data_IF_216435723554
#
_entry.id   IF_216435723554
#
_cell.length_a   1.000
_cell.length_b   1.000
_cell.length_c   1.000
_cell.angle_alpha   90.00
_cell.angle_beta   90.00
_cell.angle_gamma   90.00
#
_symmetry.space_group_name_H-M   'P 1'
#
loop_
_entity.id
_entity.type
_entity.pdbx_description
1 polymer ?
#
# COMPACT_ATOMS: atom_id res chain seq x y z
N UNK A 1 0.96 16.24 40.64
CA UNK A 1 2.06 15.35 41.42
C UNK A 1 1.53 13.66 40.86
N UNK A 2 0.95 13.19 40.38
CA UNK A 2 0.14 12.01 39.56
C UNK A 2 1.17 11.60 38.59
N UNK A 3 1.24 12.43 37.94
CA UNK A 3 1.99 12.03 36.38
C UNK A 3 3.34 11.82 36.40
N UNK A 4 4.36 12.26 37.57
CA UNK A 4 5.48 11.45 37.67
C UNK A 4 5.76 10.30 38.12
N UNK A 5 5.09 9.55 38.90
CA UNK A 5 5.02 8.43 40.03
C UNK A 5 4.28 7.64 38.58
N UNK A 6 3.71 7.70 37.70
CA UNK A 6 2.78 6.79 36.90
C UNK A 6 3.85 6.80 35.73
N UNK A 7 4.61 7.46 35.15
CA UNK A 7 5.34 7.68 34.09
C UNK A 7 6.88 6.91 34.44
N UNK A 8 7.72 6.65 36.07
CA UNK A 8 8.39 6.02 36.26
C UNK A 8 7.95 4.77 36.79
N UNK A 9 6.77 4.56 37.10
CA UNK A 9 6.05 3.07 37.10
C UNK A 9 6.50 2.42 35.86
N UNK A 10 5.63 3.22 34.34
CA UNK A 10 5.64 2.83 33.13
C UNK A 10 7.32 2.48 32.41
N UNK A 11 8.30 3.32 33.13
CA UNK A 11 9.79 2.80 32.38
C UNK A 11 9.94 1.47 33.58
N UNK A 12 10.06 1.96 34.29
CA UNK A 12 10.44 0.37 35.50
C UNK A 12 9.79 -0.75 34.90
N UNK A 13 8.34 -0.85 34.12
CA UNK A 13 7.53 -2.02 34.14
C UNK A 13 8.38 -2.14 32.85
N UNK A 14 7.99 -1.33 31.29
CA UNK A 14 9.11 -1.73 30.67
C UNK A 14 10.49 -2.34 30.48
N UNK A 15 10.99 -1.35 31.32
CA UNK A 15 12.53 -2.34 31.77
C UNK A 15 12.45 -3.90 31.90
N UNK A 16 11.83 -4.29 32.63
CA UNK A 16 11.31 -5.45 33.77
C UNK A 16 10.89 -6.32 32.53
N UNK A 17 10.21 -5.90 31.53
CA UNK A 17 9.55 -6.36 30.04
C UNK A 17 10.53 -7.03 29.18
N UNK A 18 11.14 -5.83 29.24
CA UNK A 18 12.48 -5.91 27.50
C UNK A 18 13.46 -6.88 28.28
N UNK A 19 13.57 -7.21 29.87
CA UNK A 19 14.90 -7.69 30.70
C UNK A 19 14.19 -8.93 30.68
N UNK A 20 12.76 -9.49 30.19
CA UNK A 20 12.37 -11.05 30.18
C UNK A 20 12.18 -11.48 29.16
N UNK A 21 11.81 -10.16 27.76
CA UNK A 21 12.11 -10.55 26.42
C UNK A 21 13.53 -11.25 26.55
N UNK A 22 13.60 -12.40 25.68
CA UNK A 22 14.68 -12.53 24.68
C UNK A 22 15.09 -11.91 23.46
N UNK A 23 16.04 -11.51 23.17
CA UNK A 23 16.23 -10.55 21.65
C UNK A 23 16.13 -11.32 20.46
N UNK A 24 15.86 -12.50 20.43
CA UNK A 24 14.72 -12.84 19.16
C UNK A 24 13.29 -12.72 19.40
N UNK A 25 12.70 -12.86 20.75
CA UNK A 25 11.38 -12.55 21.01
C UNK A 25 10.86 -11.16 20.54
N UNK A 26 11.61 -10.12 20.86
CA UNK A 26 11.36 -8.77 20.83
C UNK A 26 11.82 -8.03 19.12
N UNK A 27 12.50 -9.08 18.03
CA UNK A 27 12.72 -8.99 17.32
C UNK A 27 11.28 -9.28 16.30
N UNK A 28 10.99 -10.28 16.70
CA UNK A 28 10.17 -11.48 15.97
C UNK A 28 8.38 -10.01 16.35
N UNK A 29 8.71 -9.70 17.62
CA UNK A 29 7.09 -8.67 17.94
C UNK A 29 7.19 -7.67 16.96
N UNK A 30 8.65 -6.96 16.65
CA UNK A 30 8.96 -5.65 16.14
C UNK A 30 8.40 -6.00 15.01
N UNK A 31 8.81 -7.41 13.95
CA UNK A 31 8.60 -7.26 12.69
C UNK A 31 7.18 -7.63 12.47
N UNK A 32 6.31 -8.34 13.47
CA UNK A 32 4.76 -8.62 13.39
C UNK A 32 3.72 -7.13 13.63
N UNK A 33 5.01 -6.10 14.63
CA UNK A 33 3.94 -5.08 14.79
C UNK A 33 4.12 -4.14 13.74
N UNK A 34 4.83 -4.33 12.78
CA UNK A 34 5.28 -3.27 11.24
C UNK A 34 3.85 -4.02 10.54
N UNK A 35 2.81 -4.67 10.61
CA UNK A 35 1.95 -5.23 9.69
C UNK A 35 2.74 -5.62 8.08
N UNK A 36 3.67 -6.45 8.09
CA UNK A 36 4.29 -7.25 7.25
C UNK A 36 3.45 -8.18 5.98
N UNK A 37 2.77 -8.17 5.74
CA UNK A 37 1.28 -8.23 4.75
C UNK A 37 1.49 -7.01 4.01
N UNK A 38 0.85 -6.00 4.23
CA UNK A 38 0.59 -4.43 3.79
C UNK A 38 1.99 -4.21 3.12
N UNK A 39 3.07 -4.03 3.76
CA UNK A 39 4.42 -3.45 3.91
C UNK A 39 4.75 -3.95 2.54
N UNK A 40 4.49 -5.28 2.57
CA UNK A 40 5.50 -6.15 1.27
C UNK A 40 4.99 -6.04 0.57
N UNK A 41 3.28 -6.26 0.45
CA UNK A 41 2.49 -6.10 -1.25
C UNK A 41 2.73 -4.82 -1.54
N UNK A 42 2.02 -3.64 -0.40
CA UNK A 42 2.36 -2.33 -1.03
C UNK A 42 3.66 -1.67 -1.90
N UNK A 43 4.74 -2.05 -1.16
CA UNK A 43 6.48 -1.55 -1.66
C UNK A 43 6.31 -2.62 -3.30
N UNK A 44 5.94 -4.23 -2.95
CA UNK A 44 6.17 -4.42 -4.44
C UNK A 44 5.41 -4.29 -5.25
N UNK A 45 4.05 -3.49 -5.05
CA UNK A 45 3.55 -3.09 -6.19
C UNK A 45 3.86 -2.09 -6.43
N UNK A 46 4.44 -0.97 -5.48
CA UNK A 46 5.03 0.25 -6.20
C UNK A 46 6.24 0.07 -6.90
N UNK A 47 7.18 -0.96 -6.43
CA UNK A 47 8.07 -1.28 -7.65
C UNK A 47 7.84 -1.97 -8.92
N UNK A 48 6.76 -2.37 -8.86
CA UNK A 48 6.10 -3.49 -10.04
C UNK A 48 5.31 -1.94 -10.91
N UNK A 49 4.67 -1.26 -9.94
CA UNK A 49 4.28 -0.44 -11.39
C UNK A 49 5.31 0.58 -11.65
N UNK A 50 6.68 0.74 -11.42
CA UNK A 50 7.77 1.57 -11.59
C UNK A 50 8.59 1.32 -12.54
N UNK A 51 8.33 -0.38 -12.80
CA UNK A 51 9.19 -1.47 -13.79
C UNK A 51 8.09 -1.34 -14.77
N UNK A 52 6.74 -1.45 -14.72
CA UNK A 52 5.61 -1.62 -15.93
C UNK A 52 5.43 -0.24 -16.06
N UNK A 53 5.92 1.05 -15.86
CA UNK A 53 6.13 2.62 -16.51
C UNK A 53 7.66 2.91 -17.56
N UNK A 54 8.32 2.01 -17.07
CA UNK A 54 9.30 2.15 -17.69
C UNK A 54 10.93 2.78 -16.49
N UNK A 55 10.47 3.27 -15.57
CA UNK A 55 11.76 3.22 -14.68
C UNK A 55 13.06 2.11 -14.73
N UNK A 56 13.76 2.87 -14.44
CA UNK A 56 15.32 2.03 -14.38
C UNK A 56 15.05 1.18 -13.04
N UNK A 57 16.06 0.21 -13.19
CA UNK A 57 16.14 -0.62 -11.64
C UNK A 57 16.77 0.11 -10.52
N UNK A 58 17.52 1.41 -10.94
CA UNK A 58 17.66 2.09 -9.49
C UNK A 58 16.68 3.45 -9.31
N UNK A 59 15.91 3.60 -10.14
CA UNK A 59 14.38 4.31 -10.00
C UNK A 59 13.66 3.47 -8.67
N UNK A 60 13.59 2.22 -9.71
CA UNK A 60 13.09 0.80 -8.80
C UNK A 60 12.97 0.71 -7.38
N UNK A 61 14.52 0.69 -7.34
CA UNK A 61 14.72 0.68 -5.75
C UNK A 61 14.88 1.78 -5.15
N UNK A 62 14.85 3.15 -5.16
CA UNK A 62 14.68 4.39 -5.00
C UNK A 62 12.88 4.32 -4.33
N UNK A 63 12.19 4.06 -5.46
CA UNK A 63 10.81 3.85 -4.91
C UNK A 63 10.46 2.88 -3.90
N UNK A 64 11.10 1.72 -4.39
CA UNK A 64 10.98 0.41 -2.90
C UNK A 64 11.72 1.02 -1.44
N UNK A 65 12.66 1.18 -1.34
CA UNK A 65 13.18 2.05 0.02
C UNK A 65 12.58 3.28 0.27
N UNK A 66 11.79 3.93 -0.41
CA UNK A 66 10.89 4.83 0.08
C UNK A 66 9.47 4.68 0.58
N UNK A 67 8.56 3.89 -0.45
CA UNK A 67 7.37 3.11 0.16
C UNK A 67 7.35 2.22 1.41
N UNK A 68 8.86 1.26 1.27
CA UNK A 68 8.79 0.17 2.59
C UNK A 68 9.80 0.98 3.63
N UNK A 69 9.98 2.03 3.70
CA UNK A 69 10.25 2.72 4.76
C UNK A 69 8.76 3.77 5.29
N UNK A 70 8.00 4.56 4.57
CA UNK A 70 6.76 4.84 4.80
C UNK A 70 5.79 3.94 5.87
N UNK A 71 5.91 2.85 4.65
CA UNK A 71 4.87 1.48 5.10
C UNK A 71 5.25 0.64 6.93
N UNK A 72 6.50 1.11 6.93
CA UNK A 72 7.15 0.51 8.25
C UNK A 72 6.74 1.90 9.04
N UNK A 73 6.69 2.64 9.16
CA UNK A 73 6.82 4.25 9.83
C UNK A 73 5.43 4.00 10.38
N UNK A 74 4.75 3.78 9.36
CA UNK A 74 2.64 3.74 9.51
C UNK A 74 2.66 2.69 9.90
N UNK A 75 2.89 1.41 10.04
CA UNK A 75 2.67 -0.04 10.59
C UNK A 75 2.92 -0.02 12.07
N UNK A 76 3.84 0.51 12.18
CA UNK A 76 4.66 0.75 13.67
C UNK A 76 3.82 1.91 14.60
N UNK A 77 3.39 2.88 13.75
CA UNK A 77 2.45 3.78 14.15
C UNK A 77 1.41 3.31 14.49
N UNK A 78 0.73 2.80 13.78
CA UNK A 78 -0.82 1.82 14.20
C UNK A 78 -0.65 1.26 15.55
N UNK A 79 -0.06 0.13 15.59
CA UNK A 79 0.23 -0.89 17.18
C UNK A 79 0.60 0.26 18.01
N UNK A 80 1.40 1.30 18.06
CA UNK A 80 1.87 2.08 19.04
C UNK A 80 0.37 3.30 19.69
N UNK A 81 0.13 3.42 18.65
CA UNK A 81 -1.21 4.52 19.16
C UNK A 81 -2.18 3.76 19.80
N UNK A 82 -2.53 2.13 19.17
CA UNK A 82 -3.68 1.79 19.62
C UNK A 82 -3.25 0.82 20.91
N UNK A 83 -1.97 0.56 20.70
CA UNK A 83 -1.29 0.01 22.40
C UNK A 83 -2.26 -0.25 23.36
N UNK A 84 -2.53 0.69 24.12
CA UNK A 84 -3.63 0.65 25.50
C UNK A 84 -5.12 0.65 25.03
N UNK A 85 -5.45 0.65 23.80
CA UNK A 85 -6.85 0.17 23.59
C UNK A 85 -6.90 -0.88 23.44
N UNK A 86 -5.91 -1.55 22.64
CA UNK A 86 -5.58 -3.02 22.50
C UNK A 86 -5.31 -4.05 24.15
N UNK A 87 -4.28 -3.41 24.62
CA UNK A 87 -4.49 -3.99 26.12
C UNK A 87 -5.64 -4.02 26.99
N UNK A 88 -6.21 -2.98 27.02
CA UNK A 88 -7.92 -3.22 27.51
C UNK A 88 -8.70 -3.89 26.92
N UNK A 89 -8.73 -4.42 25.37
CA UNK A 89 -10.08 -5.17 24.85
C UNK A 89 -9.49 -6.43 24.71
N UNK A 90 -8.27 -7.40 25.14
CA UNK A 90 -7.56 -7.94 25.23
C UNK A 90 -6.82 -8.59 24.26
N UNK A 91 -6.68 -8.09 23.36
CA UNK A 91 -5.76 -8.47 22.03
C UNK A 91 -4.87 -9.12 22.30
N UNK A 92 -4.87 -10.61 22.33
CA UNK A 92 -3.82 -11.61 21.89
C UNK A 92 -3.12 -11.71 20.33
N UNK A 93 -3.33 -11.12 19.44
CA UNK A 93 -3.06 -11.47 18.72
C UNK A 93 -2.01 -10.01 18.13
N UNK A 94 -2.17 -8.56 19.07
CA UNK A 94 -1.24 -7.59 19.01
C UNK A 94 -0.03 -7.94 19.76
N UNK A 95 1.15 -7.56 18.70
CA UNK A 95 2.21 -7.88 19.88
C UNK A 95 2.65 -6.99 21.10
N UNK A 96 2.20 -5.67 21.18
CA UNK A 96 2.49 -4.86 22.49
C UNK A 96 1.45 -5.27 23.08
N UNK A 97 0.23 -6.01 22.95
CA UNK A 97 -0.88 -6.46 23.89
C UNK A 97 -0.49 -7.42 24.43
N UNK A 98 0.07 -8.14 23.33
CA UNK A 98 0.28 -9.85 23.61
C UNK A 98 1.97 -9.76 24.58
N UNK A 99 2.80 -8.62 24.39
CA UNK A 99 3.82 -8.41 26.09
C UNK A 99 5.05 -9.07 24.55
N UNK A 100 4.96 -9.14 23.46
CA UNK A 100 5.84 -9.47 22.25
C UNK A 100 7.18 -9.20 22.34
N UNK A 101 6.48 -7.54 22.42
CA UNK A 101 7.86 -6.38 21.93
C UNK A 101 6.82 -4.99 23.03
N UNK A 102 8.03 -4.48 23.49
CA UNK A 102 7.47 -3.05 24.74
C UNK A 102 7.12 -2.03 23.44
N UNK A 103 5.92 -1.01 24.16
CA UNK A 103 5.32 -0.17 23.20
C UNK A 103 6.42 1.11 22.87
N UNK A 104 7.58 1.22 23.64
CA UNK A 104 8.66 2.47 23.43
C UNK A 104 9.62 1.45 22.97
N UNK A 105 9.81 0.50 22.20
CA UNK A 105 10.65 0.08 20.97
C UNK A 105 9.73 0.43 19.78
N UNK A 106 8.24 -0.39 19.87
CA UNK A 106 7.80 0.03 18.74
C UNK A 106 7.34 2.03 18.01
N UNK A 107 7.08 2.45 19.51
CA UNK A 107 7.36 4.19 19.29
C UNK A 107 8.60 4.33 18.66
N UNK A 108 9.30 4.02 19.38
CA UNK A 108 11.47 4.23 18.26
C UNK A 108 11.72 3.99 17.27
N UNK A 109 10.71 2.77 17.50
CA UNK A 109 11.12 2.14 15.73
C UNK A 109 10.31 2.90 14.55
N UNK A 110 8.96 3.10 15.20
CA UNK A 110 8.21 4.61 13.58
C UNK A 110 8.57 5.40 13.55
N UNK A 111 9.42 6.49 14.89
CA UNK A 111 9.99 7.31 14.79
C UNK A 111 11.34 7.60 13.91
N UNK A 112 12.03 6.71 13.67
CA UNK A 112 13.21 5.92 13.05
C UNK A 112 12.77 5.66 11.84
N UNK A 113 11.98 5.19 11.83
CA UNK A 113 11.73 4.73 10.05
C UNK A 113 10.90 6.16 9.65
N UNK A 114 10.11 7.06 10.05
CA UNK A 114 10.01 8.19 9.57
C UNK A 114 10.67 8.86 9.50
N UNK A 115 11.91 8.83 10.07
CA UNK A 115 12.98 10.24 9.41
C UNK A 115 13.42 9.50 8.78
N UNK A 116 13.93 8.20 8.63
CA UNK A 116 14.70 7.58 7.20
C UNK A 116 13.85 7.41 6.28
N UNK A 117 12.46 7.84 6.38
CA UNK A 117 11.86 7.99 5.26
C UNK A 117 11.65 9.31 4.44
N UNK A 118 12.17 10.22 5.16
CA UNK A 118 12.12 11.65 4.32
C UNK A 118 13.83 11.36 3.39
N UNK A 119 14.57 11.44 3.65
CA UNK A 119 15.52 11.19 3.12
C UNK A 119 15.43 10.55 1.64
N UNK A 120 14.61 8.89 2.12
CA UNK A 120 14.28 7.73 1.05
C UNK A 120 13.62 8.81 0.30
N UNK A 121 12.11 9.18 0.61
CA UNK A 121 11.72 10.04 -0.37
C UNK A 121 11.93 10.99 -1.58
N UNK A 122 12.92 12.10 -0.77
CA UNK A 122 13.72 12.81 -1.26
C UNK A 122 14.23 12.40 -2.28
N UNK A 123 15.09 11.35 -1.99
CA UNK A 123 16.24 10.75 -3.02
C UNK A 123 15.49 10.49 -4.55
N UNK A 124 14.49 10.46 -4.39
CA UNK A 124 13.20 10.41 -5.73
C UNK A 124 12.89 11.77 -6.21
N UNK A 125 13.55 12.79 -6.40
CA UNK A 125 13.62 13.98 -7.05
C UNK A 125 12.82 15.13 -5.57
N UNK A 126 12.92 16.32 -5.54
CA UNK A 126 11.62 16.67 -4.78
C UNK A 126 10.50 16.59 -4.86
N UNK A 127 9.79 17.13 -6.33
CA UNK A 127 8.60 16.59 -6.07
C UNK A 127 8.11 15.25 -6.04
N UNK A 128 8.52 14.44 -6.75
CA UNK A 128 8.12 12.61 -5.99
C UNK A 128 8.06 12.77 -4.87
N UNK A 129 9.41 12.97 -3.72
CA UNK A 129 9.93 12.69 -2.82
C UNK A 129 8.46 13.81 -1.95
N UNK A 130 7.57 15.09 -2.17
CA UNK A 130 7.04 15.44 -1.46
C UNK A 130 5.81 14.49 -1.67
N UNK A 131 5.73 14.44 -2.98
CA UNK A 131 4.45 13.65 -2.83
C UNK A 131 4.63 12.88 -2.43
N UNK A 132 5.09 11.71 -2.01
CA UNK A 132 5.10 10.58 -1.24
C UNK A 132 5.20 10.98 0.01
N UNK A 133 5.90 12.18 0.12
CA UNK A 133 5.58 12.20 2.37
C UNK A 133 4.45 12.78 2.25
N UNK A 134 3.40 13.29 1.74
CA UNK A 134 2.36 13.59 1.56
C UNK A 134 0.96 12.37 1.94
N UNK A 135 1.28 11.69 0.63
CA UNK A 135 0.77 10.20 1.42
C UNK A 135 1.08 9.63 2.21
N UNK A 136 2.63 9.73 2.76
CA UNK A 136 2.69 8.97 4.47
C UNK A 136 2.29 9.47 5.34
N UNK A 137 1.81 11.22 5.29
CA UNK A 137 1.29 11.99 6.33
C UNK A 137 -0.21 11.79 6.38
N UNK A 138 -0.60 11.64 5.14
CA UNK A 138 -2.52 11.34 4.90
C UNK A 138 -2.06 10.09 5.88
N UNK A 139 -1.41 8.90 5.49
CA UNK A 139 -1.71 7.62 6.33
C UNK A 139 -1.69 7.74 7.79
N UNK A 140 -0.52 8.37 8.27
CA UNK A 140 -0.32 8.83 9.94
C UNK A 140 -1.75 9.74 10.40
N UNK A 141 -2.49 10.28 9.43
CA UNK A 141 -3.74 10.92 10.27
C UNK A 141 -4.28 10.14 10.18
N UNK A 142 -4.82 9.22 9.52
CA UNK A 142 -5.60 8.24 9.76
C UNK A 142 -5.20 7.22 11.19
N UNK A 143 -4.51 7.22 12.02
CA UNK A 143 -3.94 6.87 13.24
C UNK A 143 -3.79 7.85 14.09
N UNK A 144 -3.36 9.18 13.55
CA UNK A 144 -3.62 10.36 14.37
C UNK A 144 -5.21 10.49 14.94
N UNK A 145 -6.29 9.90 14.60
CA UNK A 145 -7.47 10.01 14.75
C UNK A 145 -8.20 10.23 13.81
N UNK A 146 -8.67 10.56 12.42
CA UNK A 146 -9.34 10.28 11.71
C UNK A 146 -9.76 9.06 11.67
N UNK A 147 -9.27 8.00 12.13
CA UNK A 147 -10.11 6.82 11.59
C UNK A 147 -11.33 6.43 12.74
N UNK A 148 -11.51 7.53 13.16
CA UNK A 148 -13.01 7.93 14.55
C UNK A 148 -13.81 8.75 13.99
N UNK A 149 -13.42 9.09 12.73
CA UNK A 149 -14.34 10.34 12.01
C UNK A 149 -15.21 9.59 10.58
N UNK A 150 -16.17 10.00 10.12
CA UNK A 150 -16.69 10.01 8.66
C UNK A 150 -15.76 10.10 7.53
N UNK A 151 -14.92 10.73 7.64
CA UNK A 151 -13.93 10.89 6.56
C UNK A 151 -12.71 9.86 6.75
N UNK A 152 -12.88 9.00 7.49
CA UNK A 152 -11.71 7.77 7.70
C UNK A 152 -11.53 6.78 6.29
N UNK A 153 -12.10 7.27 5.31
CA UNK A 153 -12.02 6.27 4.04
C UNK A 153 -10.71 7.80 3.53
N UNK A 154 -10.56 8.48 3.77
CA UNK A 154 -9.71 9.60 2.98
C UNK A 154 -8.38 9.49 3.26
N UNK A 155 -7.89 9.59 4.44
CA UNK A 155 -6.43 8.94 4.65
C UNK A 155 -6.16 7.37 3.20
N UNK A 156 -6.51 6.40 3.29
CA UNK A 156 -6.71 5.01 2.12
C UNK A 156 -6.91 6.17 0.86
N UNK A 157 -7.64 6.89 0.29
CA UNK A 157 -7.97 7.26 -0.76
C UNK A 157 -6.72 8.08 -1.43
N UNK A 158 -6.27 9.28 -0.44
CA UNK A 158 -5.39 10.16 -1.11
C UNK A 158 -4.22 9.21 -0.78
N UNK A 159 -3.62 8.51 0.09
CA UNK A 159 -2.09 7.81 0.50
C UNK A 159 -2.20 6.93 -0.99
N UNK A 160 -3.06 6.30 -1.01
CA UNK A 160 -3.01 5.14 -2.32
C UNK A 160 -3.14 5.88 -3.79
N UNK A 161 -3.70 6.95 -3.85
CA UNK A 161 -3.47 7.72 -5.48
C UNK A 161 -2.67 8.99 -5.44
N UNK A 162 -1.91 9.29 -4.44
CA UNK A 162 -0.58 9.99 -4.60
C UNK A 162 0.24 8.69 -4.99
N UNK A 163 0.28 7.42 -4.97
CA UNK A 163 1.00 6.16 -4.87
C UNK A 163 1.96 6.06 -6.03
N UNK A 164 0.70 5.88 -7.29
CA UNK A 164 1.60 6.10 -9.28
C UNK A 164 1.53 7.69 -9.05
N UNK A 165 1.13 8.38 -8.53
CA UNK A 165 1.92 10.07 -8.82
C UNK A 165 3.16 10.14 -8.44
N UNK A 166 3.67 9.51 -6.87
CA UNK A 166 4.98 9.48 -6.50
C UNK A 166 5.79 8.87 -7.59
N UNK A 167 5.38 7.38 -7.78
CA UNK A 167 6.84 6.71 -8.63
C UNK A 167 6.67 6.87 -10.36
N UNK A 168 5.55 8.36 -10.80
CA UNK A 168 5.93 8.89 -12.03
C UNK A 168 6.54 9.90 -11.92
N UNK A 169 6.33 10.88 -10.72
CA UNK A 169 7.50 11.83 -10.70
C UNK A 169 9.17 11.21 -10.35
N UNK A 170 8.88 10.04 -10.33
CA UNK A 170 10.63 9.64 -9.21
C UNK A 170 11.32 9.30 -10.88
N UNK A 171 11.02 9.37 -11.94
CA UNK A 171 11.74 8.95 -13.26
C UNK A 171 12.15 10.22 -13.61
N UNK A 172 13.26 10.18 -14.21
CA UNK A 172 14.28 11.36 -14.81
C UNK A 172 13.44 12.22 -16.12
N UNK A 173 12.22 11.41 -16.73
CA UNK A 173 11.36 12.48 -17.39
C UNK A 173 10.38 12.23 -16.52
N UNK A 174 10.44 12.73 -15.38
CA UNK A 174 9.05 12.93 -14.56
C UNK A 174 7.36 13.47 -15.57
N UNK A 175 6.86 12.79 -15.19
CA UNK A 175 5.36 13.65 -15.76
C UNK A 175 4.14 13.03 -14.77
N UNK A 176 3.21 13.71 -15.33
CA UNK A 176 2.20 13.37 -14.06
C UNK A 176 1.46 11.79 -14.92
N UNK A 177 1.05 10.81 -14.08
CA UNK A 177 0.46 9.46 -14.33
C UNK A 177 -1.21 10.17 -15.21
N UNK A 178 -1.49 9.38 -16.34
CA UNK A 178 -2.88 9.36 -16.81
C UNK A 178 -3.50 9.01 -15.57
N UNK A 179 -4.82 9.79 -15.62
CA UNK A 179 -5.65 10.15 -14.63
C UNK A 179 -5.98 8.98 -13.89
N UNK A 180 -6.70 7.77 -14.82
CA UNK A 180 -7.20 6.93 -14.50
C UNK A 180 -5.95 5.96 -13.27
N UNK A 181 -5.13 6.24 -13.61
CA UNK A 181 -3.97 5.39 -12.39
C UNK A 181 -4.09 5.68 -11.05
N UNK A 182 -4.26 7.28 -11.00
CA UNK A 182 -4.46 7.37 -9.39
C UNK A 182 -6.17 7.33 -8.72
N UNK A 183 -7.15 7.57 -9.60
CA UNK A 183 -8.64 6.95 -9.47
C UNK A 183 -8.69 5.44 -9.07
N UNK A 184 -7.85 4.57 -9.98
CA UNK A 184 -7.78 3.48 -9.67
C UNK A 184 -7.18 2.64 -8.08
N UNK A 185 -5.96 3.70 -7.92
CA UNK A 185 -5.37 3.31 -6.81
C UNK A 185 -5.89 4.03 -5.52
N UNK A 186 -6.84 5.11 -5.76
CA UNK A 186 -7.39 5.55 -4.44
C UNK A 186 -8.86 4.27 -4.27
N UNK A 187 -9.49 4.31 -4.91
CA UNK A 187 -10.81 3.10 -5.21
C UNK A 187 -10.17 1.91 -4.42
N UNK A 188 -9.22 1.34 -4.83
CA UNK A 188 -8.39 -0.18 -4.24
C UNK A 188 -8.10 0.31 -3.13
N UNK A 189 -7.57 1.97 -2.37
CA UNK A 189 -7.28 2.18 -1.42
C UNK A 189 -8.66 1.92 0.12
N UNK A 190 -9.53 2.39 -0.61
CA UNK A 190 -10.80 2.16 0.38
C UNK A 190 -11.12 1.19 0.29
N UNK A 191 -11.60 0.47 -0.84
CA UNK A 191 -11.75 -0.78 -0.58
C UNK A 191 -10.93 -1.37 0.43
N UNK A 192 -9.39 -1.30 0.06
CA UNK A 192 -8.99 -1.97 1.25
C UNK A 192 -9.18 -1.64 2.91
N UNK A 193 -9.50 -0.53 3.17
CA UNK A 193 -9.84 0.35 4.13
C UNK A 193 -11.44 -0.55 4.77
N UNK A 194 -12.29 -0.35 3.98
CA UNK A 194 -13.39 -1.01 4.20
C UNK A 194 -13.43 -2.20 4.69
N UNK A 195 -12.62 -3.33 4.19
CA UNK A 195 -12.40 -4.85 4.25
C UNK A 195 -11.09 -4.86 5.42
N UNK A 196 -10.50 -4.12 5.58
CA UNK A 196 -9.29 -4.04 7.18
C UNK A 196 -10.11 -4.17 8.17
N UNK A 197 -10.92 -3.28 7.89
CA UNK A 197 -11.57 -3.01 9.52
C UNK A 197 -12.83 -4.09 9.80
N UNK A 198 -12.91 -4.82 9.14
CA UNK A 198 -14.27 -5.87 9.18
C UNK A 198 -14.06 -6.69 10.47
N UNK A 199 -13.08 -7.19 11.11
CA UNK A 199 -12.61 -7.78 12.16
C UNK A 199 -12.91 -6.99 13.35
N UNK A 200 -12.14 -5.21 13.68
CA UNK A 200 -12.62 -4.80 14.46
C UNK A 200 -13.77 -3.65 14.49
N UNK A 201 -14.80 -4.28 13.99
CA UNK A 201 -15.83 -3.19 13.33
C UNK A 201 -16.61 -3.13 14.87
N UNK A 202 -17.24 -4.53 15.17
CA UNK A 202 -17.97 -4.50 16.71
C UNK A 202 -17.46 -3.54 17.90
N UNK A 203 -16.06 -4.13 18.32
CA UNK A 203 -14.94 -3.84 18.92
C UNK A 203 -14.87 -2.21 18.87
N UNK A 204 -14.48 -1.68 17.54
CA UNK A 204 -13.98 -0.33 17.52
C UNK A 204 -15.63 0.47 17.89
N UNK A 205 -16.63 -0.16 17.44
CA UNK A 205 -17.92 0.82 18.06
C UNK A 205 -18.05 0.63 19.61
N UNK A 206 -18.04 -0.51 19.81
CA UNK A 206 -18.34 -0.46 21.58
C UNK A 206 -16.96 0.55 21.84
N UNK A 207 -15.68 0.58 21.64
CA UNK A 207 -14.89 2.00 22.13
C UNK A 207 -15.55 3.33 21.73
N UNK A 208 -15.63 3.59 20.55
CA UNK A 208 -16.40 4.82 20.12
C UNK A 208 -15.85 5.17 19.29
N UNK A 209 -14.96 4.24 18.76
CA UNK A 209 -14.10 4.57 16.93
C UNK A 209 -15.91 4.23 16.06
N UNK A 210 -15.75 5.47 15.03
CA UNK A 210 -17.21 5.82 14.37
C UNK A 210 -16.32 6.13 13.33
N UNK A 211 -15.90 5.72 12.54
CA UNK A 211 -15.02 5.89 11.13
C UNK A 211 -16.00 5.22 10.39
N UNK A 212 -16.15 5.61 8.67
CA UNK A 212 -17.05 5.40 7.87
C UNK A 212 -17.41 3.82 7.76
N UNK A 213 -16.66 2.69 7.84
CA UNK A 213 -17.07 1.08 8.11
C UNK A 213 -17.99 1.24 9.41
N UNK A 214 -17.34 1.67 10.70
CA UNK A 214 -18.19 1.21 11.40
C UNK A 214 -19.82 1.94 11.32
N UNK A 215 -19.90 3.01 10.74
CA UNK A 215 -21.67 3.80 10.12
C UNK A 215 -22.09 3.21 9.11
N UNK A 216 -21.11 2.39 8.02
CA UNK A 216 -22.24 1.25 6.97
C UNK A 216 -22.92 0.12 7.82
N UNK A 217 -21.80 -0.14 8.64
CA UNK A 217 -21.86 -1.74 9.06
C UNK A 217 -20.85 -2.80 8.19
N UNK A 218 -21.00 -3.77 8.67
CA UNK A 218 -20.42 -5.16 7.19
C UNK A 218 -20.88 -4.90 6.14
N UNK A 219 -22.47 -5.34 6.00
CA UNK A 219 -22.82 -5.42 4.82
C UNK A 219 -23.01 -4.29 3.95
N UNK A 220 -23.28 -3.11 4.24
CA UNK A 220 -22.48 -2.16 3.01
C UNK A 220 -21.42 -1.69 2.98
N UNK A 221 -20.61 -1.61 3.78
CA UNK A 221 -18.78 -2.18 3.65
C UNK A 221 -18.88 -2.88 2.29
N UNK A 222 -18.95 -3.89 2.53
CA UNK A 222 -18.55 -4.98 1.67
C UNK A 222 -19.06 -4.76 0.25
N UNK A 223 -20.74 -4.55 0.40
CA UNK A 223 -21.03 -4.30 -0.76
C UNK A 223 -19.99 -3.05 -1.79
N UNK A 224 -19.86 -2.18 -1.17
CA UNK A 224 -18.98 -0.87 -1.61
C UNK A 224 -17.82 -1.55 -2.10
N UNK A 225 -17.39 -1.93 -0.83
CA UNK A 225 -15.37 -2.62 -1.46
C UNK A 225 -15.93 -3.27 -2.71
N UNK A 226 -16.49 -3.92 -2.84
CA UNK A 226 -16.63 -5.19 -3.95
C UNK A 226 -16.76 -4.16 -5.42
N UNK A 227 -17.88 -2.95 -5.01
CA UNK A 227 -17.95 -1.80 -6.15
C UNK A 227 -16.36 -1.32 -6.81
N UNK A 228 -15.97 -0.83 -5.41
CA UNK A 228 -14.95 -0.08 -5.55
C UNK A 228 -13.45 -1.15 -6.43
N UNK A 229 -13.49 -2.66 -5.96
CA UNK A 229 -12.43 -3.06 -6.16
C UNK A 229 -12.74 -3.69 -7.50
N UNK A 230 -14.14 -3.52 -8.28
CA UNK A 230 -14.58 -4.01 -9.94
C UNK A 230 -13.99 -2.66 -10.67
N UNK A 231 -14.47 -1.40 -10.03
CA UNK A 231 -14.27 0.18 -10.41
C UNK A 231 -12.16 -0.37 -10.70
N UNK A 232 -11.39 -0.32 -9.63
CA UNK A 232 -10.04 -0.02 -9.49
C UNK A 232 -9.66 -1.57 -10.90
N UNK A 233 -10.06 -2.55 -10.85
CA UNK A 233 -9.64 -3.80 -11.60
C UNK A 233 -10.15 -3.43 -13.22
N UNK A 234 -11.29 -2.56 -13.74
CA UNK A 234 -11.54 -2.25 -14.48
C UNK A 234 -10.40 -1.28 -14.99
N UNK A 235 -10.56 -0.37 -14.55
CA UNK A 235 -9.64 1.08 -14.97
C UNK A 235 -7.77 0.60 -15.32
N UNK A 236 -7.48 -0.17 -14.78
CA UNK A 236 -6.21 -1.69 -14.75
C UNK A 236 -6.65 -2.16 -15.93
N UNK A 237 -7.87 -2.65 -16.44
CA UNK A 237 -7.62 -3.47 -17.33
C UNK A 237 -8.05 -3.35 -18.58
N UNK A 238 -8.83 -1.66 -18.78
CA UNK A 238 -9.08 -1.08 -20.11
C UNK A 238 -8.65 0.00 -20.38
N UNK A 239 -8.58 0.93 -19.32
CA UNK A 239 -7.82 2.17 -19.85
C UNK A 239 -6.66 2.35 -20.18
N UNK A 240 -5.60 1.16 -20.19
CA UNK A 240 -4.31 1.76 -20.62
C UNK A 240 -4.13 0.98 -22.05
N UNK A 241 -5.50 0.86 -22.41
CA UNK A 241 -5.01 0.02 -23.53
C UNK A 241 -6.75 -0.21 -24.41
N UNK A 242 -6.80 -0.46 -25.56
CA UNK A 242 -7.86 -0.71 -26.46
C UNK A 242 -8.56 -2.26 -25.65
N UNK A 243 -10.37 -2.33 -25.73
CA UNK A 243 -11.05 -3.47 -25.31
C UNK A 243 -10.28 -4.58 -26.13
N UNK A 244 -9.47 -5.57 -25.52
CA UNK A 244 -9.65 -6.93 -26.21
C UNK A 244 -9.55 -8.01 -25.21
N UNK A 245 -9.35 -9.09 -25.42
CA UNK A 245 -9.63 -10.58 -25.08
C UNK A 245 -8.92 -10.74 -23.90
N UNK A 246 -7.68 -10.10 -23.90
CA UNK A 246 -6.57 -10.29 -22.65
C UNK A 246 -7.15 -9.58 -21.31
N UNK A 247 -6.98 -8.07 -21.77
CA UNK A 247 -8.30 -7.10 -20.99
C UNK A 247 -9.43 -7.85 -20.47
N UNK A 248 -10.20 -8.35 -21.07
CA UNK A 248 -11.61 -8.96 -20.55
C UNK A 248 -11.47 -9.76 -19.64
N UNK A 249 -10.55 -11.21 -20.12
CA UNK A 249 -9.91 -11.90 -19.17
C UNK A 249 -9.22 -11.61 -17.79
N UNK A 250 -8.08 -10.28 -17.70
CA UNK A 250 -7.83 -9.96 -16.89
C UNK A 250 -8.80 -10.02 -15.63
N UNK A 251 -9.53 -8.85 -15.95
CA UNK A 251 -11.04 -8.34 -15.60
C UNK A 251 -11.81 -9.36 -14.83
N UNK A 252 -12.03 -10.05 -16.03
CA UNK A 252 -12.60 -11.49 -15.25
C UNK A 252 -12.17 -12.12 -13.98
N UNK A 253 -10.86 -12.30 -14.14
CA UNK A 253 -9.86 -12.60 -13.20
C UNK A 253 -9.83 -11.77 -11.76
N UNK A 254 -9.94 -10.81 -12.01
CA UNK A 254 -9.85 -9.62 -10.82
C UNK A 254 -10.96 -9.53 -10.30
N UNK A 255 -12.11 -9.86 -11.27
CA UNK A 255 -13.60 -9.98 -10.41
C UNK A 255 -14.11 -11.04 -9.70
N UNK A 256 -13.05 -12.03 -9.99
CA UNK A 256 -13.09 -13.47 -9.23
C UNK A 256 -12.67 -13.24 -7.87
N UNK A 257 -11.18 -12.37 -7.82
CA UNK A 257 -10.38 -12.49 -6.58
C UNK A 257 -11.18 -11.29 -5.99
N UNK A 258 -11.61 -10.19 -6.64
CA UNK A 258 -12.34 -9.40 -5.41
C UNK A 258 -13.96 -9.55 -5.02
N UNK A 259 -14.50 -10.77 -5.83
CA UNK A 259 -15.57 -11.63 -5.34
C UNK A 259 -15.74 -12.28 -4.06
N UNK A 260 -14.02 -13.03 -4.53
CA UNK A 260 -13.63 -13.96 -2.68
C UNK A 260 -13.33 -13.16 -2.15
N UNK A 261 -12.86 -12.09 -1.66
CA UNK A 261 -12.36 -11.11 -0.65
C UNK A 261 -14.16 -10.63 -0.59
N UNK A 262 -14.88 -10.45 -1.08
CA UNK A 262 -16.22 -9.73 -0.17
C UNK A 262 -16.63 -11.17 0.22
N UNK A 263 -17.03 -12.41 -0.72
CA UNK A 263 -17.21 -13.36 0.29
C UNK A 263 -16.51 -14.07 1.10
N UNK A 264 -15.28 -14.28 1.08
CA UNK A 264 -14.79 -13.84 2.91
C UNK A 264 -14.78 -13.19 3.88
N UNK A 265 -15.16 -11.97 3.65
CA UNK A 265 -15.50 -11.03 4.54
C UNK A 265 -16.94 -11.11 5.11
N UNK A 266 -17.79 -11.82 4.38
CA UNK A 266 -19.76 -12.40 4.44
C UNK A 266 -19.40 -13.48 5.73
N UNK A 267 -18.30 -14.31 5.29
CA UNK A 267 -18.29 -15.69 6.08
C UNK A 267 -17.58 -15.41 7.10
N UNK A 268 -17.05 -14.16 7.30
CA UNK A 268 -16.10 -13.75 8.58
C UNK A 268 -14.78 -14.29 8.49
N UNK A 269 -14.39 -14.68 7.79
CA UNK A 269 -13.14 -15.00 7.23
C UNK A 269 -11.92 -13.65 7.05
N UNK A 270 -12.23 -12.56 8.19
CA UNK A 270 -11.59 -11.59 7.37
C UNK A 270 -10.30 -11.31 7.05
N UNK A 271 -9.39 -12.05 7.67
CA UNK A 271 -7.81 -12.24 7.12
C UNK A 271 -8.01 -12.81 6.34
N UNK A 272 -8.42 -14.04 5.14
CA UNK A 272 -8.72 -14.35 3.68
C UNK A 272 -9.17 -13.01 3.30
N UNK A 273 -10.01 -12.30 3.43
CA UNK A 273 -10.67 -11.22 2.85
C UNK A 273 -9.68 -10.54 2.41
N UNK A 274 -9.15 -9.78 3.64
CA UNK A 274 -7.67 -8.70 3.42
C UNK A 274 -6.96 -9.45 2.82
N UNK A 275 -5.87 -10.40 2.44
CA UNK A 275 -5.31 -11.65 1.63
C UNK A 275 -5.73 -11.67 0.01
N UNK A 276 -6.78 -11.63 -0.21
CA UNK A 276 -7.89 -11.52 -1.57
C UNK A 276 -7.30 -10.12 -1.87
N UNK A 277 -7.75 -9.00 -1.19
CA UNK A 277 -7.72 -7.98 -1.59
C UNK A 277 -5.44 -7.59 -2.23
N UNK A 278 -5.21 -8.18 -1.21
CA UNK A 278 -3.52 -7.94 -1.62
C UNK A 278 -3.18 -8.53 -2.46
N UNK A 279 -3.44 -9.42 -2.70
CA UNK A 279 -3.12 -10.43 -4.54
C UNK A 279 -4.17 -9.51 -5.58
N UNK A 280 -5.21 -9.63 -5.78
CA UNK A 280 -5.60 -8.44 -6.15
C UNK A 280 -4.48 -7.32 -6.69
N UNK A 281 -4.55 -6.65 -5.56
CA UNK A 281 -3.88 -5.56 -6.11
C UNK A 281 -2.13 -6.16 -6.65
N UNK A 282 -1.91 -6.56 -6.53
CA UNK A 282 -0.45 -7.22 -6.90
C UNK A 282 -1.35 -7.96 -8.23
N UNK A 283 -1.91 -8.40 -8.44
CA UNK A 283 -2.29 -9.20 -9.95
C UNK A 283 -2.50 -7.87 -10.86
N UNK A 284 -3.10 -6.72 -10.48
CA UNK A 284 -3.60 -5.54 -10.89
C UNK A 284 -2.08 -4.81 -11.58
N UNK A 285 -1.25 -5.04 -10.50
CA UNK A 285 -0.03 -4.37 -11.03
C UNK A 285 0.78 -5.67 -12.16
N UNK A 286 0.84 -6.51 -11.96
CA UNK A 286 1.37 -7.61 -12.98
C UNK A 286 1.06 -7.41 -14.36
N UNK A 287 -0.13 -7.26 -14.44
CA UNK A 287 -0.97 -7.75 -15.77
C UNK A 287 -0.70 -6.22 -16.39
N UNK A 288 -0.63 -4.67 -15.67
CA UNK A 288 0.50 -3.62 -16.54
C UNK A 288 1.47 -3.90 -16.88
N UNK A 289 2.52 -4.65 -15.75
CA UNK A 289 3.66 -4.83 -16.46
C UNK A 289 4.10 -5.63 -17.55
N UNK A 290 3.16 -6.74 -17.45
CA UNK A 290 3.29 -7.99 -18.55
C UNK A 290 2.67 -6.75 -20.12
N UNK A 291 1.91 -5.64 -20.12
CA UNK A 291 1.40 -4.97 -20.88
C UNK A 291 2.57 -4.42 -21.72
N UNK A 292 3.34 -3.83 -20.52
CA UNK A 292 4.56 -2.27 -20.74
C UNK A 292 5.59 -3.25 -21.54
N UNK A 293 5.68 -4.67 -21.24
CA UNK A 293 6.87 -5.62 -21.97
C UNK A 293 6.48 -6.14 -23.41
N UNK A 294 4.96 -5.85 -23.37
CA UNK A 294 4.53 -6.56 -24.82
C UNK A 294 4.62 -5.65 -25.77
N UNK A 295 4.57 -4.39 -25.06
CA UNK A 295 4.50 -2.70 -26.10
C UNK A 295 5.52 -2.71 -26.54
N UNK A 296 6.59 -2.76 -25.92
CA UNK A 296 8.03 -2.42 -25.98
C UNK A 296 8.71 -3.23 -27.03
N UNK A 297 8.49 -4.10 -26.90
CA UNK A 297 8.59 -5.49 -27.48
C UNK A 297 8.42 -5.39 -29.24
N UNK A 298 6.92 -5.08 -29.24
CA UNK A 298 6.27 -4.79 -30.55
C UNK A 298 6.82 -3.28 -31.08
N UNK A 299 7.21 -2.55 -30.06
CA UNK A 299 7.95 -1.06 -30.88
C UNK A 299 9.61 -1.30 -31.66
N UNK A 300 9.73 -2.24 -30.72
CA UNK A 300 11.23 -2.88 -30.94
C UNK A 300 11.48 -3.57 -32.24
N UNK A 301 10.41 -4.74 -32.32
CA UNK A 301 10.77 -4.95 -33.54
C UNK A 301 9.56 -4.65 -34.91
N UNK A 302 9.10 -3.26 -35.00
CA UNK A 302 8.97 -2.34 -35.82
C UNK A 302 9.63 -1.54 -35.96
N UNK A 303 11.19 -1.00 -35.38
CA UNK A 303 11.89 -0.17 -35.24
C UNK A 303 12.77 -1.25 -36.44
N UNK A 304 13.36 -2.43 -35.90
CA UNK A 304 14.15 -3.21 -36.77
C UNK A 304 13.31 -3.36 -38.14
N UNK A 305 12.24 -3.83 -38.38
CA UNK A 305 11.60 -3.80 -39.43
C UNK A 305 11.71 -2.62 -40.43
N UNK A 306 11.86 -0.96 -39.82
CA UNK A 306 11.57 0.05 -40.73
C UNK A 306 13.20 0.52 -40.96
N UNK A 307 14.36 -0.07 -40.34
CA UNK A 307 15.69 -0.15 -40.53
C UNK A 307 16.22 -0.78 -41.80
N UNK A 308 15.30 -1.65 -41.60
CA UNK A 308 16.05 -3.10 -42.95
C UNK A 308 15.26 -2.36 -44.08
N UNK A 309 13.90 -1.58 -44.18
CA UNK A 309 13.61 -0.84 -45.38
C UNK A 309 14.54 0.10 -45.72
N UNK A 310 15.30 0.99 -45.46
CA UNK A 310 15.95 1.85 -45.66
C UNK A 310 17.22 1.51 -46.17
N UNK A 311 18.19 0.45 -45.61
CA UNK A 311 19.39 0.33 -46.51
C UNK A 311 18.80 -0.52 -47.66
N UNK A 312 18.01 -1.18 -48.10
CA UNK A 312 17.27 -1.22 -49.45
C UNK A 312 17.41 -0.65 -50.50
N UNK A 313 17.14 0.41 -49.92
CA UNK A 313 16.71 1.68 -50.76
C UNK A 313 18.66 2.97 -51.47
N UNK A 314 19.36 2.98 -50.78
CA UNK A 314 20.80 3.11 -51.62
C UNK A 314 20.66 3.15 -53.34
N UNK A 315 20.77 4.56 -53.56
CA UNK A 315 20.50 4.22 -55.09
C UNK A 315 21.96 3.82 -55.53
N UNK A 316 21.98 3.12 -56.49
CA UNK A 316 23.27 2.90 -57.29
C UNK A 316 23.75 4.08 -58.04
N UNK A 317 24.71 4.79 -57.24
CA UNK A 317 25.31 5.88 -57.75
C UNK A 317 26.04 5.92 -59.08
N UNK A 318 25.97 5.93 -60.31
CA UNK A 318 26.29 5.92 -61.45
C UNK A 318 27.91 6.31 -61.39
N UNK A 319 28.97 5.27 -61.85
CA UNK A 319 30.45 5.43 -62.38
C UNK A 319 29.93 6.15 -63.36
N UNK A 320 30.54 7.11 -63.70
CA UNK A 320 30.68 7.57 -65.28
C UNK A 320 32.19 8.19 -64.89
#
# INVERSE_FOLDING_TARGET
MTTSVQAKRERVVNKVVAKALGPTRSVVGLARASHPGPVVAVSAAAVGYALAIGCTRREAIRVGLAVSSGQLAIGWQNDWTDAARDQLAGRRDKPIANGEVTESLVGTASVLAGICCVPASLANGRTGGLTHLAAVLSAASYNAGLKSTPASFVPYALSFSLLPVFVQLSREDASFPPPWAPVAAGTLGVAAHLINVQPDLELDRSLGILGLPQRLGREKSLALAGGLLALSSGLCSFAPRRPDIMGTLSFVASLALGGAAVHAGHTRDDRRAFRFVLVLALFDVAQLLVLSVCSRRRAAVLRDAGTGHESLQKPLAHRS
#
